data_IF_716415819332
#
_entry.id   IF_716415819332
#
_cell.length_a   1.000
_cell.length_b   1.000
_cell.length_c   1.000
_cell.angle_alpha   90.00
_cell.angle_beta   90.00
_cell.angle_gamma   90.00
#
_symmetry.space_group_name_H-M   'P 1'
#
loop_
_entity.id
_entity.type
_entity.pdbx_description
1 polymer ?
#
# COMPACT_ATOMS: atom_id res chain seq x y z
N UNK A 1 -2.08 10.07 -15.88
CA UNK A 1 -0.30 9.04 -15.30
C UNK A 1 -0.75 7.92 -13.84
N UNK A 2 -0.96 6.50 -14.48
CA UNK A 2 -0.93 5.50 -13.49
C UNK A 2 -0.01 5.88 -12.57
N UNK A 3 1.09 6.51 -12.61
CA UNK A 3 2.17 6.20 -11.65
C UNK A 3 2.01 6.37 -10.62
N UNK A 4 1.19 6.79 -9.82
CA UNK A 4 1.13 6.68 -8.50
C UNK A 4 -0.46 5.88 -7.65
N UNK A 5 -0.50 4.66 -8.58
CA UNK A 5 -1.29 3.81 -8.15
C UNK A 5 -0.87 2.59 -7.17
N UNK A 6 -1.89 2.48 -6.04
CA UNK A 6 -1.09 1.65 -5.11
C UNK A 6 -1.25 -0.11 -5.53
N UNK A 7 -0.48 -0.98 -5.23
CA UNK A 7 -0.16 -2.19 -5.58
C UNK A 7 -1.65 -2.81 -5.19
N UNK A 8 -2.23 -2.85 -4.10
CA UNK A 8 -3.64 -2.74 -4.08
C UNK A 8 -4.53 -2.77 -4.97
N UNK A 9 -4.69 -1.49 -5.50
CA UNK A 9 -5.89 -0.90 -6.57
C UNK A 9 -5.70 -1.58 -7.84
N UNK A 10 -4.29 -1.93 -8.16
CA UNK A 10 -3.28 -2.56 -9.25
C UNK A 10 -4.34 -4.17 -9.41
N UNK A 11 -4.28 -4.95 -7.81
CA UNK A 11 -4.99 -6.37 -7.78
C UNK A 11 -6.23 -6.43 -8.16
N UNK A 12 -6.35 -5.37 -7.32
CA UNK A 12 -8.13 -5.22 -7.02
C UNK A 12 -8.80 -4.78 -8.16
N UNK A 13 -8.20 -3.99 -9.44
CA UNK A 13 -8.89 -3.34 -10.29
C UNK A 13 -7.98 -3.61 -11.50
N UNK A 14 -7.57 -4.96 -11.84
CA UNK A 14 -6.85 -5.70 -12.94
C UNK A 14 -7.57 -5.47 -14.52
N UNK A 15 -9.09 -5.33 -14.55
CA UNK A 15 -9.76 -4.80 -15.26
C UNK A 15 -10.11 -3.64 -15.69
N UNK A 16 -9.85 -3.02 -14.98
CA UNK A 16 -10.21 -1.42 -14.89
C UNK A 16 -9.15 -1.00 -15.91
N UNK A 17 -7.45 -1.19 -15.20
CA UNK A 17 -6.21 -1.21 -16.39
C UNK A 17 -6.41 -1.72 -17.89
N UNK A 18 -6.79 -3.29 -17.07
CA UNK A 18 -7.13 -3.76 -18.88
C UNK A 18 -8.28 -3.27 -19.60
N UNK A 19 -9.21 -2.46 -19.53
CA UNK A 19 -10.14 -2.43 -20.48
C UNK A 19 -9.90 -0.50 -20.47
N UNK A 20 -8.75 -0.01 -19.92
CA UNK A 20 -8.61 1.11 -20.51
C UNK A 20 -7.41 1.54 -21.66
N UNK A 21 -6.91 0.46 -21.17
CA UNK A 21 -5.52 0.29 -21.60
C UNK A 21 -5.54 0.06 -23.64
N UNK A 22 -4.90 0.83 -23.57
CA UNK A 22 -4.38 0.29 -25.69
C UNK A 22 -2.89 0.52 -25.64
N UNK A 23 -2.35 0.86 -24.15
CA UNK A 23 -1.17 1.00 -24.25
C UNK A 23 -0.29 -0.39 -23.47
N UNK A 24 1.31 -0.41 -23.47
CA UNK A 24 1.87 -1.21 -22.38
C UNK A 24 1.74 -0.33 -21.42
N UNK A 25 2.14 -0.86 -20.13
CA UNK A 25 2.63 0.05 -18.92
C UNK A 25 3.22 -1.13 -18.23
N UNK A 26 3.77 -0.43 -17.48
CA UNK A 26 4.35 -1.32 -16.16
C UNK A 26 4.68 -0.71 -14.82
N UNK A 27 5.50 -0.83 -13.56
CA UNK A 27 5.29 -0.27 -12.80
C UNK A 27 7.02 -0.08 -12.49
N UNK A 28 7.18 0.95 -11.78
CA UNK A 28 8.78 1.71 -10.77
C UNK A 28 8.16 1.80 -9.69
N UNK A 29 9.23 2.13 -8.97
CA UNK A 29 9.61 2.71 -7.57
C UNK A 29 9.08 4.21 -7.12
N UNK A 30 8.48 4.37 -6.60
CA UNK A 30 8.14 5.82 -6.19
C UNK A 30 9.22 6.76 -6.26
N UNK A 31 9.21 8.20 -7.03
CA UNK A 31 9.86 8.89 -7.04
C UNK A 31 10.79 9.44 -5.57
N UNK A 32 12.13 9.22 -5.73
CA UNK A 32 12.39 9.80 -4.65
C UNK A 32 12.10 11.74 -4.17
N UNK A 33 12.01 11.61 -2.82
CA UNK A 33 11.79 12.94 -2.15
C UNK A 33 12.96 14.14 -2.66
N UNK A 34 12.85 14.80 -1.63
CA UNK A 34 14.09 15.92 -1.41
C UNK A 34 15.30 15.18 -0.96
N UNK A 35 14.90 14.01 0.59
CA UNK A 35 16.36 13.85 1.12
C UNK A 35 16.41 12.48 0.14
N UNK A 36 16.50 12.46 -1.40
CA UNK A 36 17.01 11.26 -1.80
C UNK A 36 16.65 10.27 -1.88
N UNK A 37 15.34 9.63 -0.94
CA UNK A 37 14.90 8.18 -0.76
C UNK A 37 13.25 8.42 -1.45
N UNK A 38 13.00 7.27 -2.15
CA UNK A 38 11.99 6.42 -2.43
C UNK A 38 11.53 5.86 -0.98
N UNK A 39 10.38 5.97 -0.64
CA UNK A 39 9.53 5.62 0.46
C UNK A 39 8.42 5.15 0.33
N UNK A 40 7.59 4.33 -0.17
CA UNK A 40 6.54 3.63 -0.26
C UNK A 40 5.26 3.69 1.31
N UNK A 41 4.09 3.87 1.31
CA UNK A 41 3.62 3.49 2.23
C UNK A 41 2.93 1.75 2.51
N UNK A 42 3.71 1.68 3.67
CA UNK A 42 3.50 -0.05 3.51
C UNK A 42 1.98 -0.14 4.84
N UNK A 43 1.05 -0.84 4.61
CA UNK A 43 -0.09 -0.58 5.39
C UNK A 43 -0.36 -2.57 5.41
N UNK A 44 -0.88 -2.93 6.74
CA UNK A 44 -1.36 -4.52 6.85
C UNK A 44 -2.42 -4.66 6.97
N UNK A 45 -3.14 -5.67 6.37
CA UNK A 45 -4.46 -6.45 6.67
C UNK A 45 -4.02 -7.10 8.45
N UNK A 46 -4.81 -6.69 9.22
CA UNK A 46 -4.79 -7.32 10.69
C UNK A 46 -5.81 -7.80 11.16
N UNK A 47 -5.74 -9.17 11.09
CA UNK A 47 -6.67 -10.33 12.11
C UNK A 47 -6.24 -10.34 13.28
N UNK A 48 -7.59 -10.22 14.12
CA UNK A 48 -7.17 -10.54 15.72
C UNK A 48 -8.32 -11.23 16.28
N UNK A 49 -8.67 -12.16 17.46
CA UNK A 49 -9.49 -12.63 17.83
C UNK A 49 -10.30 -12.39 18.71
N UNK A 50 -11.39 -12.54 18.54
CA UNK A 50 -12.55 -11.50 19.43
C UNK A 50 -12.23 -12.05 20.48
N UNK A 51 -12.24 -11.09 21.87
CA UNK A 51 -12.25 -11.27 23.30
C UNK A 51 -13.21 -12.36 24.28
N UNK A 52 -14.83 -11.96 22.84
CA UNK A 52 -15.56 -13.03 23.93
C UNK A 52 -15.71 -14.40 23.17
N UNK A 53 -14.66 -15.09 22.16
CA UNK A 53 -14.99 -16.02 21.29
C UNK A 53 -14.43 -17.05 22.17
N UNK A 54 -15.55 -18.48 21.96
CA UNK A 54 -15.57 -19.61 22.84
C UNK A 54 -14.28 -20.79 22.21
N UNK A 55 -14.16 -20.07 21.05
CA UNK A 55 -13.11 -21.21 20.24
C UNK A 55 -11.58 -20.20 20.23
N UNK A 56 -11.19 -19.87 21.29
CA UNK A 56 -9.94 -19.05 21.06
C UNK A 56 -8.76 -20.02 20.47
N UNK A 57 -8.36 -20.95 20.97
CA UNK A 57 -7.18 -21.52 20.41
C UNK A 57 -7.28 -22.20 19.15
N UNK A 58 -8.62 -22.73 18.69
CA UNK A 58 -8.79 -23.16 16.74
C UNK A 58 -8.66 -21.93 16.30
N UNK A 59 -9.17 -20.91 17.09
CA UNK A 59 -9.17 -19.20 15.92
C UNK A 59 -7.54 -19.14 15.93
N UNK A 60 -6.68 -19.43 17.04
CA UNK A 60 -5.13 -19.30 16.58
C UNK A 60 -4.86 -20.34 15.89
N UNK A 61 -4.90 -21.58 15.72
CA UNK A 61 -4.71 -22.13 15.12
C UNK A 61 -4.65 -21.89 13.49
N UNK A 62 -6.11 -21.34 13.32
CA UNK A 62 -6.48 -20.91 11.84
C UNK A 62 -5.67 -19.79 11.72
N UNK A 63 -5.18 -18.68 12.64
CA UNK A 63 -4.66 -17.93 12.30
C UNK A 63 -3.03 -18.05 11.85
N UNK A 64 -2.42 -18.89 12.58
CA UNK A 64 -0.79 -19.54 12.65
C UNK A 64 -1.32 -19.80 10.65
N UNK A 65 -2.13 -21.24 10.35
CA UNK A 65 -2.08 -21.61 9.51
C UNK A 65 -2.29 -20.35 8.10
N UNK A 66 -3.11 -19.75 8.32
CA UNK A 66 -3.33 -18.31 7.40
C UNK A 66 -2.23 -17.45 7.29
N UNK A 67 -1.30 -17.60 8.36
CA UNK A 67 0.05 -16.38 8.34
C UNK A 67 1.41 -17.51 8.02
N UNK A 68 1.28 -18.37 8.67
CA UNK A 68 2.46 -19.13 7.98
C UNK A 68 2.90 -20.43 6.70
N UNK A 69 1.45 -21.25 6.41
CA UNK A 69 1.55 -21.58 5.33
C UNK A 69 2.13 -21.48 4.12
N UNK A 70 2.74 -21.68 3.28
CA UNK A 70 3.08 -21.11 2.16
C UNK A 70 2.24 -21.97 1.21
N UNK A 71 1.66 -22.81 1.27
CA UNK A 71 0.84 -22.70 0.01
C UNK A 71 -0.77 -21.68 0.18
N UNK A 72 -1.07 -21.58 1.47
CA UNK A 72 -2.38 -20.43 1.68
C UNK A 72 -2.03 -18.99 1.51
N UNK A 73 -0.23 -18.71 1.76
CA UNK A 73 0.25 -17.59 1.67
C UNK A 73 0.10 -17.42 0.01
N UNK A 74 0.46 -18.72 -0.97
CA UNK A 74 0.37 -18.04 -2.49
C UNK A 74 -1.12 -18.06 -3.23
N UNK A 75 -2.31 -18.73 -2.16
CA UNK A 75 -3.36 -18.48 -1.89
C UNK A 75 -4.16 -16.99 -2.30
N UNK A 76 -3.51 -16.61 -0.97
CA UNK A 76 -3.91 -15.05 -0.47
C UNK A 76 -2.74 -14.20 -1.42
N UNK A 77 -1.97 -14.54 -1.62
CA UNK A 77 -0.93 -13.52 -2.78
C UNK A 77 -1.98 -13.64 -4.09
N UNK A 78 -2.48 -14.40 -4.81
CA UNK A 78 -3.10 -14.64 -5.75
C UNK A 78 -4.39 -13.91 -5.57
N UNK A 79 -5.41 -14.18 -5.30
CA UNK A 79 -6.71 -13.60 -4.89
C UNK A 79 -7.21 -12.88 -4.06
N UNK A 80 -5.78 -11.92 -3.51
CA UNK A 80 -5.77 -10.90 -2.40
C UNK A 80 -5.49 -9.62 -2.84
N UNK A 81 -5.99 -9.00 -1.91
CA UNK A 81 -5.43 -7.15 -2.56
C UNK A 81 -3.98 -6.83 -1.56
N UNK A 82 -3.70 -7.75 -1.26
CA UNK A 82 -2.17 -7.59 -0.80
C UNK A 82 -1.00 -8.42 -1.25
N UNK A 83 0.24 -8.13 -0.90
CA UNK A 83 1.35 -8.99 -0.77
C UNK A 83 1.66 -10.37 0.18
N UNK A 84 1.54 -11.19 0.25
CA UNK A 84 1.99 -12.21 1.45
C UNK A 84 2.93 -11.36 2.06
N UNK A 85 2.58 -12.13 3.79
CA UNK A 85 3.47 -11.71 4.63
C UNK A 85 4.79 -12.42 5.01
N UNK A 86 4.75 -13.77 4.17
CA UNK A 86 5.88 -14.21 4.07
C UNK A 86 7.04 -13.88 2.68
N UNK A 87 7.69 -13.60 3.00
CA UNK A 87 9.00 -12.82 2.21
C UNK A 87 9.51 -13.50 0.56
N UNK A 88 9.48 -15.18 1.27
CA UNK A 88 10.05 -15.97 0.10
C UNK A 88 8.65 -16.26 -0.79
N UNK A 89 7.50 -16.20 -0.20
CA UNK A 89 6.27 -15.60 -1.30
C UNK A 89 6.17 -14.60 -2.26
N UNK A 90 6.40 -13.60 -1.59
CA UNK A 90 6.17 -12.28 -2.42
C UNK A 90 7.97 -12.49 -3.75
N UNK A 91 8.72 -12.32 -2.82
CA UNK A 91 10.04 -12.64 -3.55
C UNK A 91 10.19 -13.59 -4.80
N UNK A 92 8.86 -14.43 -4.63
CA UNK A 92 9.08 -15.50 -5.28
C UNK A 92 8.83 -15.41 -7.25
N UNK A 93 9.40 -16.69 -7.81
CA UNK A 93 8.74 -16.71 -9.40
C UNK A 93 7.55 -16.77 -9.45
N UNK A 94 6.57 -17.68 -8.57
CA UNK A 94 5.28 -17.43 -8.32
C UNK A 94 4.92 -16.76 -8.51
N UNK A 95 5.39 -15.55 -7.29
CA UNK A 95 4.65 -13.93 -7.56
C UNK A 95 4.92 -13.21 -8.65
N UNK A 96 6.15 -13.16 -9.47
CA UNK A 96 5.79 -13.06 -10.20
C UNK A 96 5.71 -13.34 -11.63
N UNK A 97 5.13 -14.89 -11.48
CA UNK A 97 4.39 -14.79 -13.10
C UNK A 97 2.63 -14.42 -12.37
N UNK A 98 2.34 -14.64 -11.55
CA UNK A 98 0.94 -13.90 -11.33
C UNK A 98 0.95 -12.31 -11.20
N UNK A 99 1.78 -11.85 -10.78
CA UNK A 99 1.93 -10.09 -11.79
C UNK A 99 1.89 -10.00 -12.95
N UNK A 100 2.78 -10.59 -13.81
CA UNK A 100 3.10 -10.77 -15.40
C UNK A 100 1.46 -11.57 -15.75
N UNK A 101 0.66 -12.70 -15.27
CA UNK A 101 -0.28 -12.98 -15.90
C UNK A 101 -1.54 -11.91 -15.81
N UNK A 102 -1.54 -11.07 -14.67
CA UNK A 102 -2.30 -9.83 -14.22
C UNK A 102 -2.05 -8.75 -14.88
N UNK A 103 -0.72 -8.75 -15.25
CA UNK A 103 -0.43 -7.17 -16.35
C UNK A 103 -0.90 -7.86 -17.99
N UNK A 104 -0.90 -9.33 -18.46
CA UNK A 104 -0.86 -9.13 -19.60
C UNK A 104 0.39 -8.73 -20.49
N UNK A 105 1.11 -9.01 -19.29
CA UNK A 105 2.74 -8.20 -20.65
C UNK A 105 3.17 -9.65 -20.94
N UNK A 106 3.93 -9.58 -21.57
CA UNK A 106 5.22 -10.03 -23.03
C UNK A 106 6.20 -9.86 -21.78
N UNK A 107 7.19 -10.99 -22.09
CA UNK A 107 8.32 -11.33 -21.52
C UNK A 107 9.25 -10.12 -20.79
N UNK A 108 8.86 -9.01 -20.54
CA UNK A 108 9.10 -7.76 -19.94
C UNK A 108 8.44 -8.06 -18.84
N UNK A 109 8.84 -8.39 -17.48
CA UNK A 109 8.14 -8.21 -16.60
C UNK A 109 8.55 -8.01 -15.31
N UNK A 110 7.71 -7.02 -14.63
CA UNK A 110 7.95 -6.67 -13.99
C UNK A 110 9.23 -7.17 -12.71
N UNK A 111 10.29 -5.91 -12.15
CA UNK A 111 11.31 -6.53 -11.39
C UNK A 111 10.67 -6.76 -10.41
N UNK A 112 10.64 -8.26 -10.18
CA UNK A 112 10.46 -8.63 -8.39
C UNK A 112 10.72 -8.05 -7.14
N UNK A 113 11.85 -7.30 -7.54
CA UNK A 113 12.71 -7.11 -6.28
C UNK A 113 11.82 -5.67 -5.60
N UNK A 114 11.31 -4.75 -6.92
CA UNK A 114 10.38 -3.36 -6.19
C UNK A 114 9.37 -3.62 -5.70
N UNK A 115 8.43 -4.65 -5.82
CA UNK A 115 7.38 -5.05 -4.59
C UNK A 115 8.05 -5.55 -2.86
N UNK A 116 9.22 -5.99 -3.05
CA UNK A 116 10.00 -6.42 -1.47
C UNK A 116 10.81 -5.20 -1.45
N UNK A 117 11.48 -4.53 -2.30
CA UNK A 117 12.44 -3.53 -1.94
C UNK A 117 11.41 -2.63 -1.01
N UNK A 118 9.88 -2.22 -2.21
CA UNK A 118 9.35 -1.07 -1.52
C UNK A 118 8.54 -1.63 0.24
N UNK A 119 8.62 -2.77 0.14
CA UNK A 119 7.93 -3.36 1.47
C UNK A 119 9.02 -3.13 2.52
N UNK A 120 10.31 -3.27 2.11
CA UNK A 120 11.24 -3.30 2.92
C UNK A 120 11.99 -1.62 3.28
N UNK A 121 11.80 -1.25 2.53
CA UNK A 121 12.30 -0.22 2.72
C UNK A 121 10.93 1.69 2.84
N UNK A 122 9.59 0.27 2.99
CA UNK A 122 8.31 1.18 3.27
C UNK A 122 8.36 1.39 5.10
N UNK A 123 7.38 2.36 4.71
CA UNK A 123 6.92 3.16 5.96
C UNK A 123 5.22 3.21 6.93
N UNK A 124 5.58 2.63 7.47
CA UNK A 124 3.67 2.33 8.49
C UNK A 124 3.53 3.87 8.71
N UNK A 125 1.80 4.03 8.79
CA UNK A 125 1.60 5.40 9.32
C UNK A 125 2.21 5.65 10.94
N UNK A 126 2.40 6.96 11.15
CA UNK A 126 2.43 7.11 12.52
C UNK A 126 1.70 6.87 13.39
N UNK A 127 1.64 6.34 14.89
CA UNK A 127 0.60 6.38 15.59
C UNK A 127 0.64 6.89 16.58
N UNK A 128 -0.29 7.80 16.86
CA UNK A 128 -0.65 8.68 17.80
C UNK A 128 -2.37 9.10 17.66
N UNK A 129 -3.00 9.15 19.13
CA UNK A 129 -4.36 9.02 19.22
C UNK A 129 -5.42 10.44 18.17
N UNK A 130 -4.53 10.90 17.78
CA UNK A 130 -5.10 12.35 16.65
C UNK A 130 -4.96 11.99 14.93
N UNK A 131 -4.29 11.10 15.07
CA UNK A 131 -3.89 10.62 13.78
C UNK A 131 -4.35 11.30 12.61
N UNK A 132 -6.27 10.53 12.75
CA UNK A 132 -6.69 10.25 11.82
C UNK A 132 -7.30 11.46 11.21
N UNK A 133 -7.72 12.27 12.47
CA UNK A 133 -8.20 13.99 12.77
C UNK A 133 -7.06 15.01 11.72
N UNK A 134 -5.48 14.56 12.13
CA UNK A 134 -4.75 15.48 11.73
C UNK A 134 -4.26 15.21 10.43
N UNK A 135 -4.62 13.80 9.43
CA UNK A 135 -4.91 13.28 8.14
C UNK A 135 -5.58 14.31 7.38
N UNK A 136 -7.17 14.65 7.89
CA UNK A 136 -8.28 14.47 7.78
C UNK A 136 -8.08 16.02 7.23
N UNK A 137 -7.15 16.76 8.23
CA UNK A 137 -6.81 17.89 7.79
C UNK A 137 -6.36 18.45 7.03
N UNK A 138 -4.85 17.72 7.04
CA UNK A 138 -3.94 17.19 5.82
C UNK A 138 -4.48 17.09 4.12
N UNK A 139 -5.50 16.64 4.45
CA UNK A 139 -5.87 16.10 3.04
C UNK A 139 -6.98 17.51 2.48
N UNK A 140 -7.72 17.92 3.46
CA UNK A 140 -8.58 18.73 3.29
C UNK A 140 -7.64 20.51 2.42
N UNK A 141 -6.64 20.68 3.16
CA UNK A 141 -5.67 21.82 3.20
C UNK A 141 -4.93 21.24 1.15
N UNK A 142 -4.03 20.30 1.08
CA UNK A 142 -3.69 19.34 -0.25
C UNK A 142 -4.75 19.74 -1.24
N UNK A 143 -6.01 18.92 -1.08
CA UNK A 143 -7.24 19.41 -1.94
C UNK A 143 -8.06 20.74 -2.17
N UNK A 144 -7.45 21.82 -1.21
CA UNK A 144 -7.59 23.17 -1.28
C UNK A 144 -6.72 24.08 -2.16
N UNK A 145 -5.66 23.23 -2.01
CA UNK A 145 -4.13 23.85 -3.11
C UNK A 145 -4.46 23.01 -4.39
N UNK A 146 -4.60 22.16 -4.32
CA UNK A 146 -5.20 21.91 -5.44
C UNK A 146 -6.19 22.54 -6.46
N UNK A 147 -7.40 23.14 -5.91
CA UNK A 147 -9.06 22.97 -6.42
C UNK A 147 -8.79 24.23 -6.57
N UNK A 148 -7.78 25.53 -5.73
CA UNK A 148 -8.31 26.58 -5.52
C UNK A 148 -6.71 27.34 -5.77
N UNK A 149 -6.06 26.61 -7.05
CA UNK A 149 -4.39 27.30 -7.30
C UNK A 149 -3.96 27.87 -5.71
N UNK A 150 -3.87 27.61 -5.23
CA UNK A 150 -3.34 28.76 -3.64
C UNK A 150 -2.00 28.47 -4.08
N UNK A 151 -1.65 29.63 -3.29
CA UNK A 151 0.28 29.50 -3.47
C UNK A 151 0.64 28.76 -2.27
N UNK A 152 1.31 27.41 -2.58
CA UNK A 152 1.92 26.38 -2.00
C UNK A 152 2.55 26.59 -0.65
N UNK A 153 2.94 27.59 -0.94
CA UNK A 153 4.04 28.05 0.42
C UNK A 153 3.30 28.82 1.35
N UNK A 154 2.54 29.79 1.20
CA UNK A 154 1.57 30.23 2.57
C UNK A 154 0.37 29.32 2.37
N UNK A 155 0.50 28.55 1.79
CA UNK A 155 -0.70 27.24 2.64
C UNK A 155 -0.44 26.68 3.60
N UNK A 156 1.10 26.08 3.26
CA UNK A 156 1.81 25.39 3.72
C UNK A 156 2.65 25.66 5.18
N UNK A 157 2.54 26.98 4.96
CA UNK A 157 2.95 27.88 6.31
C UNK A 157 1.87 27.74 7.23
N UNK A 158 0.29 28.33 6.99
CA UNK A 158 -0.37 28.36 7.42
C UNK A 158 -1.29 27.02 8.12
N UNK A 159 -0.93 25.53 7.44
CA UNK A 159 -1.28 24.65 7.93
C UNK A 159 -0.87 24.03 8.85
N UNK A 160 0.96 24.09 8.54
CA UNK A 160 1.76 24.00 9.49
C UNK A 160 1.23 24.60 11.02
N UNK A 161 1.04 26.06 11.28
CA UNK A 161 0.60 26.34 12.24
C UNK A 161 -0.45 26.07 12.84
N UNK A 162 -2.01 25.63 12.11
CA UNK A 162 -2.74 25.33 12.59
C UNK A 162 -2.92 23.55 13.04
N UNK A 163 -2.02 22.68 12.29
CA UNK A 163 -1.38 21.09 13.00
C UNK A 163 -1.14 20.87 14.23
N UNK A 164 0.10 22.08 14.15
CA UNK A 164 0.75 22.42 15.54
C UNK A 164 -0.18 22.50 16.56
N UNK A 165 -1.20 23.57 16.21
CA UNK A 165 -1.95 24.29 17.58
C UNK A 165 -2.84 22.57 17.96
N UNK A 166 -3.29 21.88 16.87
CA UNK A 166 -4.44 20.81 16.76
C UNK A 166 -3.79 19.83 18.01
N UNK A 167 -2.58 20.06 17.58
CA UNK A 167 -1.66 18.51 18.02
C UNK A 167 -1.16 18.69 19.44
N UNK A 168 -1.35 19.85 20.16
CA UNK A 168 -1.36 20.50 21.29
C UNK A 168 -1.91 21.01 22.65
N UNK A 169 -3.38 20.22 21.71
CA UNK A 169 -5.10 20.57 22.70
C UNK A 169 -4.98 19.55 23.24
#
# INVERSE_FOLDING_TARGET
PLAFSEYRTYKTYPYKIKKYTSFQWDCTSMPAGPGGHNTSEVDALLMTIGNKSKHKELAWEFLKMLTSDSSIQREIFEYSQGASVLKYVTGSRYAESMIRKDMDVDERGIDNRLLSDAIENGRINPKFSKYPEAMALAENEIDDIYKNEKNIDSSLKVFQRSITKFLNQ
#
